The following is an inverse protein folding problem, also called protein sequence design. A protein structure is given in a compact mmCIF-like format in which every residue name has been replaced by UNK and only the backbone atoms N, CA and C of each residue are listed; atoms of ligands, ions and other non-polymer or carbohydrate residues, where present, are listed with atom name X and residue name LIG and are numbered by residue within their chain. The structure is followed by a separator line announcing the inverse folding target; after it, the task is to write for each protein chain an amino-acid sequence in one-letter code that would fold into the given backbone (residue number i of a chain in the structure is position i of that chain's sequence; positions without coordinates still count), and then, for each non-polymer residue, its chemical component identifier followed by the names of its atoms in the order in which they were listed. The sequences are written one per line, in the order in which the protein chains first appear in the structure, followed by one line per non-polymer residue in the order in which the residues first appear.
data_IF_123912296021
#
_entry.id   IF_123912296021
#
_cell.length_a   1.000
_cell.length_b   1.000
_cell.length_c   1.000
_cell.angle_alpha   90.00
_cell.angle_beta   90.00
_cell.angle_gamma   90.00
#
_symmetry.space_group_name_H-M   'P 1'
#
loop_
_entity.id
_entity.type
_entity.pdbx_description
1 polymer ?
#
# COMPACT_ATOMS: atom_id res chain seq x y z
N UNK A 1 10.14 -13.86 0.28
CA UNK A 1 9.84 -12.59 0.80
C UNK A 1 9.24 -11.00 0.23
N UNK A 2 8.44 -10.82 0.90
CA UNK A 2 7.82 -9.98 0.52
C UNK A 2 8.04 -8.25 0.76
N UNK A 3 8.00 -7.26 -0.18
CA UNK A 3 8.37 -5.75 0.24
C UNK A 3 7.17 -5.20 0.66
N UNK A 4 6.83 -4.42 1.91
CA UNK A 4 5.32 -3.92 2.44
C UNK A 4 5.22 -2.66 2.19
N UNK A 5 4.78 -2.04 1.06
CA UNK A 5 4.68 -0.75 1.20
C UNK A 5 3.30 -0.29 2.45
N UNK A 6 2.81 -0.33 3.38
CA UNK A 6 1.98 0.34 4.13
C UNK A 6 2.12 1.98 4.73
N UNK A 7 0.52 2.57 4.36
CA UNK A 7 0.49 3.97 4.71
C UNK A 7 -0.47 4.18 5.73
N UNK A 8 -0.32 5.15 6.28
CA UNK A 8 -0.86 5.37 7.08
C UNK A 8 -1.57 7.19 6.55
N UNK A 9 -2.39 7.50 6.71
CA UNK A 9 -2.74 9.01 6.56
C UNK A 9 -1.97 9.69 5.06
N UNK A 10 -1.44 8.59 4.59
CA UNK A 10 -0.35 9.13 3.17
C UNK A 10 0.83 9.25 3.45
N UNK A 11 0.97 9.08 4.51
CA UNK A 11 2.65 8.43 4.73
C UNK A 11 2.77 7.05 4.33
N UNK A 12 4.02 6.86 4.21
CA UNK A 12 4.92 5.67 3.63
C UNK A 12 5.84 5.00 5.43
N UNK A 13 5.41 3.93 5.67
CA UNK A 13 5.87 3.36 6.45
C UNK A 13 7.19 2.88 6.14
N UNK A 14 8.78 3.16 6.93
CA UNK A 14 9.52 2.68 6.65
C UNK A 14 10.53 2.11 7.67
N UNK A 15 11.62 1.34 7.71
CA UNK A 15 12.86 1.05 8.57
C UNK A 15 13.08 2.16 9.08
N UNK A 16 13.71 2.33 10.17
CA UNK A 16 14.29 3.58 10.96
C UNK A 16 15.62 3.74 9.92
N UNK A 17 15.80 2.54 8.71
CA UNK A 17 17.30 3.20 7.78
C UNK A 17 16.86 3.50 6.72
N UNK A 18 15.28 4.07 6.43
CA UNK A 18 15.08 4.62 5.73
C UNK A 18 14.39 3.60 3.95
N UNK A 19 14.43 2.37 4.66
CA UNK A 19 14.03 0.90 3.77
C UNK A 19 12.53 0.50 3.85
N UNK A 20 12.34 0.26 2.70
CA UNK A 20 10.86 -0.44 2.53
C UNK A 20 10.76 -1.41 3.61
N UNK A 21 9.77 -2.26 4.80
CA UNK A 21 10.12 -3.34 5.21
C UNK A 21 9.92 -4.34 4.91
N UNK A 22 10.52 -5.68 4.92
CA UNK A 22 10.82 -6.58 3.95
C UNK A 22 10.23 -8.15 4.99
N UNK A 23 9.74 -8.79 4.73
CA UNK A 23 9.22 -10.19 4.89
C UNK A 23 8.31 -10.78 4.57
N UNK A 24 7.75 -12.15 5.46
CA UNK A 24 7.17 -13.20 4.82
C UNK A 24 5.70 -13.02 5.14
N UNK A 25 5.61 -11.87 6.47
CA UNK A 25 4.15 -11.26 7.21
C UNK A 25 4.67 -9.72 6.94
N UNK A 26 4.08 -8.74 7.58
CA UNK A 26 4.10 -7.70 7.65
C UNK A 26 4.79 -7.33 8.94
N UNK A 27 4.88 -6.39 9.20
CA UNK A 27 6.21 -5.40 10.20
C UNK A 27 4.97 -5.34 11.31
N UNK A 28 4.38 -5.17 11.13
CA UNK A 28 2.30 -4.95 12.18
C UNK A 28 1.77 -5.88 12.00
N UNK A 29 0.80 -5.79 13.24
CA UNK A 29 -0.40 -6.48 12.76
C UNK A 29 -1.70 -6.01 11.68
N UNK A 30 -1.87 -6.35 11.14
CA UNK A 30 -3.24 -6.11 10.15
C UNK A 30 -4.41 -6.23 10.59
N UNK A 31 -5.74 -5.37 10.42
CA UNK A 31 -6.56 -5.75 10.74
C UNK A 31 -7.61 -6.60 9.55
N UNK A 32 -8.28 -7.31 9.87
CA UNK A 32 -9.25 -8.25 8.76
C UNK A 32 -9.64 -7.67 7.70
N UNK A 33 -10.02 -6.17 7.86
CA UNK A 33 -10.32 -4.95 7.02
C UNK A 33 -9.74 -4.53 6.02
N UNK A 34 -8.48 -4.18 6.76
CA UNK A 34 -7.62 -3.21 5.99
C UNK A 34 -6.76 -4.75 4.61
N UNK A 35 -7.64 -3.83 3.29
CA UNK A 35 -7.32 -4.03 2.33
C UNK A 35 -6.18 -3.95 1.50
N UNK A 36 -5.57 -5.61 1.00
CA UNK A 36 -4.32 -5.94 0.71
C UNK A 36 -4.38 -5.57 -1.06
N UNK A 37 -3.46 -4.92 -1.31
CA UNK A 37 -3.04 -4.62 -2.98
C UNK A 37 -2.57 -5.04 -3.52
N UNK A 38 -2.16 -6.29 -4.39
CA UNK A 38 -0.82 -7.17 -4.74
C UNK A 38 -0.56 -5.87 -6.14
N UNK A 39 0.86 -5.92 -6.17
CA UNK A 39 1.48 -4.87 -7.11
C UNK A 39 2.69 -6.01 -7.87
N UNK A 40 3.22 -5.34 -8.97
CA UNK A 40 3.72 -6.12 -9.61
C UNK A 40 5.45 -6.64 -8.92
N UNK A 41 5.77 -7.77 -9.31
CA UNK A 41 7.57 -7.80 -8.35
C UNK A 41 8.14 -6.70 -8.69
N UNK A 42 9.11 -6.78 -7.85
CA UNK A 42 10.38 -5.94 -7.89
C UNK A 42 11.55 -6.40 -7.15
N UNK A 43 12.69 -6.71 -8.32
CA UNK A 43 13.84 -7.09 -7.72
C UNK A 43 13.81 -8.78 -6.99
N UNK A 44 12.66 -9.38 -7.82
CA UNK A 44 12.36 -10.94 -7.47
C UNK A 44 11.57 -10.76 -6.21
N UNK A 45 11.18 -9.66 -5.61
CA UNK A 45 10.50 -10.12 -4.25
C UNK A 45 8.90 -9.19 -4.77
N UNK A 46 7.67 -10.20 -4.36
CA UNK A 46 6.74 -9.86 -4.46
C UNK A 46 6.51 -8.51 -3.39
N UNK A 47 5.35 -7.03 -3.62
CA UNK A 47 5.01 -6.34 -3.72
C UNK A 47 3.43 -6.18 -3.13
N UNK A 48 3.47 -5.83 -2.07
CA UNK A 48 2.20 -5.36 -1.25
C UNK A 48 1.75 -4.33 -0.67
N UNK A 49 0.87 -3.58 -1.18
CA UNK A 49 0.39 -2.19 -0.49
C UNK A 49 -0.93 -3.18 0.27
N UNK A 50 -0.73 -1.78 1.46
CA UNK A 50 -2.10 -2.03 2.39
C UNK A 50 -2.27 -0.40 3.11
N UNK A 51 -3.16 0.32 3.46
CA UNK A 51 -3.87 1.59 4.26
C UNK A 51 -3.90 1.29 5.62
N UNK A 52 -3.38 1.43 6.62
CA UNK A 52 -4.10 1.17 7.82
C UNK A 52 -4.19 2.61 8.11
N UNK A 53 -5.06 2.17 9.16
CA UNK A 53 -6.33 2.91 10.11
C UNK A 53 -5.91 3.63 11.42
N UNK A 54 -4.72 2.76 12.33
CA UNK A 54 -4.44 3.51 13.44
C UNK A 54 -2.91 3.50 13.12
N UNK A 55 -2.66 4.51 14.37
CA UNK A 55 -1.19 5.26 14.35
C UNK A 55 0.11 3.78 14.60
N UNK A 56 1.09 3.73 14.19
CA UNK A 56 2.37 2.82 14.72
C UNK A 56 2.66 2.76 16.03
N UNK A 57 2.56 2.20 16.69
CA UNK A 57 3.18 1.82 18.02
C UNK A 57 4.72 2.25 18.07
N UNK A 58 4.90 3.04 19.16
CA UNK A 58 6.66 3.68 18.95
C UNK A 58 7.61 2.55 19.17
N UNK A 59 7.46 1.21 19.64
CA UNK A 59 8.25 0.20 20.01
C UNK A 59 8.69 -0.42 18.69
N UNK A 60 8.01 -0.08 17.71
CA UNK A 60 8.47 -1.59 16.18
C UNK A 60 9.66 -0.53 15.83
N UNK A 61 10.22 -0.12 15.80
CA UNK A 61 11.48 0.69 15.04
C UNK A 61 11.04 0.49 13.60
N UNK A 62 10.23 1.42 13.71
CA UNK A 62 9.37 1.78 12.21
C UNK A 62 9.12 3.21 12.15
N UNK A 63 9.04 4.24 11.43
CA UNK A 63 8.60 5.26 11.11
C UNK A 63 7.80 5.93 9.75
N UNK A 64 7.14 7.02 10.10
CA UNK A 64 6.05 7.44 8.86
C UNK A 64 7.21 8.51 7.97
N UNK A 65 7.08 8.70 6.55
CA UNK A 65 7.49 9.52 6.29
C UNK A 65 7.00 9.99 5.26
N UNK A 66 6.44 11.23 4.69
CA UNK A 66 5.32 11.76 3.51
C UNK A 66 6.48 11.07 2.25
N UNK A 67 5.43 10.45 1.39
CA UNK A 67 5.78 10.01 0.22
C UNK A 67 6.68 10.94 -0.55
N UNK A 68 6.77 11.93 -0.72
CA UNK A 68 7.54 12.91 -1.46
C UNK A 68 8.56 13.45 -1.05
N UNK A 69 8.80 13.25 0.64
CA UNK A 69 10.25 13.10 1.36
C UNK A 69 10.96 12.01 1.60
N UNK A 70 10.54 10.76 0.94
CA UNK A 70 11.07 9.30 0.57
C UNK A 70 11.84 9.66 -0.61
N UNK A 71 11.91 10.37 -1.48
CA UNK A 71 12.65 10.51 -2.82
C UNK A 71 13.62 10.42 -2.53
N UNK A 72 14.13 11.53 -1.76
CA UNK A 72 16.45 11.04 -1.55
C UNK A 72 16.30 10.07 -0.59
N UNK A 73 15.51 9.56 0.09
CA UNK A 73 15.94 8.49 0.80
C UNK A 73 15.97 6.64 0.36
N UNK A 74 14.46 7.13 -0.45
CA UNK A 74 14.79 5.39 -1.33
C UNK A 74 15.14 5.16 -2.42
N UNK A 75 15.38 3.96 -3.01
CA UNK A 75 15.80 3.38 -4.70
C UNK A 75 14.75 4.27 -5.57
N UNK A 76 15.35 4.36 -6.60
CA UNK A 76 14.34 4.64 -7.48
C UNK A 76 13.76 3.71 -8.01
N UNK A 77 13.69 2.47 -7.61
CA UNK A 77 12.38 1.57 -7.89
C UNK A 77 11.64 1.35 -6.54
N UNK A 78 11.79 1.51 -5.63
CA UNK A 78 11.20 1.33 -4.26
C UNK A 78 10.53 3.02 -4.60
N UNK A 79 10.91 3.98 -4.73
CA UNK A 79 10.09 4.97 -4.52
C UNK A 79 9.13 5.00 -5.83
N UNK A 80 8.94 4.44 -6.65
CA UNK A 80 8.46 4.31 -8.30
C UNK A 80 7.32 3.62 -7.39
N UNK A 81 7.34 2.40 -7.31
CA UNK A 81 6.79 1.43 -6.35
C UNK A 81 5.71 1.75 -5.41
N UNK A 82 6.31 2.76 -4.53
CA UNK A 82 5.79 3.44 -3.18
C UNK A 82 4.57 4.13 -4.15
N UNK A 83 5.15 5.39 -4.46
CA UNK A 83 3.79 5.75 -6.10
C UNK A 83 2.48 5.27 -6.40
N UNK A 84 3.32 4.27 -7.11
CA UNK A 84 2.62 3.39 -7.56
C UNK A 84 0.91 2.68 -6.67
N UNK A 85 1.86 2.50 -5.09
CA UNK A 85 0.78 1.44 -4.17
C UNK A 85 0.28 2.34 -3.85
N UNK A 86 0.40 4.00 -3.65
CA UNK A 86 -0.15 4.69 -3.26
C UNK A 86 -1.37 5.19 -4.41
N UNK A 87 -1.06 4.96 -5.92
CA UNK A 87 -2.22 5.04 -6.59
C UNK A 87 -3.10 4.31 -5.94
N UNK A 88 -3.08 3.22 -6.49
CA UNK A 88 -3.49 1.60 -6.20
C UNK A 88 -4.51 2.06 -4.93
N UNK A 89 -4.15 2.11 -4.05
CA UNK A 89 -4.30 2.69 -2.91
C UNK A 89 -6.01 3.48 -2.95
N UNK A 90 -5.76 4.51 -3.36
CA UNK A 90 -6.10 5.50 -3.82
C UNK A 90 -7.55 5.46 -4.14
N UNK A 91 -7.58 4.62 -5.42
CA UNK A 91 -8.39 3.99 -6.60
C UNK A 91 -8.95 3.36 -5.97
N UNK A 92 -8.69 2.46 -5.37
CA UNK A 92 -9.71 1.44 -4.51
C UNK A 92 -10.82 1.69 -3.68
N UNK A 93 -10.26 2.52 -2.58
CA UNK A 93 -10.61 3.07 -1.91
C UNK A 93 -11.99 4.85 -2.53
N UNK A 94 -11.40 5.14 -3.30
CA UNK A 94 -12.46 6.10 -4.38
C UNK A 94 -13.48 5.66 -5.61
N UNK A 95 -12.94 4.54 -5.77
CA UNK A 95 -13.86 3.33 -6.78
C UNK A 95 -14.95 2.22 -6.18
N UNK A 96 -15.22 2.56 -4.98
CA UNK A 96 -16.18 1.42 -4.45
C UNK A 96 -18.13 1.44 -5.41
N UNK A 97 -17.98 2.57 -5.52
CA UNK A 97 -19.47 2.26 -6.86
C UNK A 97 -19.15 2.71 -8.02
N UNK A 98 -20.16 2.12 -8.65
CA UNK A 98 -19.90 2.25 -10.28
C UNK A 98 -20.36 3.85 -10.50
N UNK A 99 -20.12 4.60 -11.39
CA UNK A 99 -20.11 5.91 -11.52
C UNK A 99 -21.18 6.51 -12.49
N UNK A 100 -21.74 5.49 -13.28
CA UNK A 100 -22.39 5.41 -14.12
C UNK A 100 -24.13 5.15 -13.68
N UNK A 101 -24.22 3.88 -12.27
CA UNK A 101 -25.42 3.54 -11.58
C UNK A 101 -25.17 3.82 -10.36
N UNK A 102 -24.84 3.84 -9.84
CA UNK A 102 -24.09 4.00 -8.51
C UNK A 102 -24.01 2.75 -7.58
N UNK A 103 -24.43 1.64 -8.52
CA UNK A 103 -24.07 0.02 -7.09
C UNK A 103 -22.78 -0.09 -7.31
N UNK A 104 -22.23 -0.95 -5.87
CA UNK A 104 -21.48 -1.23 -5.83
C UNK A 104 -20.76 -2.05 -6.46
N UNK A 105 -19.12 -1.52 -6.77
CA UNK A 105 -18.39 -2.66 -7.74
C UNK A 105 -18.00 -3.80 -7.42
N UNK A 106 -18.11 -4.91 -8.02
CA UNK A 106 -17.48 -6.00 -7.75
C UNK A 106 -15.53 -5.74 -8.23
N UNK A 107 -14.73 -6.63 -7.66
CA UNK A 107 -13.18 -7.00 -7.95
C UNK A 107 -13.33 -8.03 -9.35
N UNK A 108 -12.89 -7.68 -10.38
CA UNK A 108 -12.20 -8.65 -11.37
C UNK A 108 -11.27 -8.98 -11.85
N UNK A 109 -9.93 -7.98 -11.59
CA UNK A 109 -8.56 -8.45 -11.37
C UNK A 109 -8.19 -7.31 -10.46
N UNK A 110 -6.66 -8.23 -9.94
CA UNK A 110 -5.83 -6.85 -9.39
C UNK A 110 -6.07 -5.42 -9.34
N UNK A 111 -6.45 -4.81 -10.70
CA UNK A 111 -6.57 -3.75 -10.67
C UNK A 111 -7.58 -3.53 -11.30
N UNK A 112 -8.54 -3.98 -11.79
CA UNK A 112 -9.65 -3.69 -12.19
C UNK A 112 -11.07 -4.23 -11.22
N UNK A 113 -12.15 -3.77 -11.35
CA UNK A 113 -13.53 -3.53 -11.10
C UNK A 113 -14.58 -3.93 -11.85
N UNK A 114 -15.28 -4.39 -11.89
CA UNK A 114 -16.51 -4.38 -12.37
C UNK A 114 -18.04 -3.84 -12.20
N UNK A 115 -18.98 -3.22 -12.84
CA UNK A 115 -20.00 -3.20 -12.50
C UNK A 115 -21.07 -4.26 -12.56
N UNK A 116 -21.70 -4.58 -11.55
CA UNK A 116 -22.66 -6.33 -11.69
C UNK A 116 -23.95 -5.59 -12.36
N UNK A 117 -24.19 -4.64 -12.86
CA UNK A 117 -25.12 -4.42 -13.91
C UNK A 117 -24.67 -4.57 -15.37
#
# INVERSE_FOLDING_TARGET
MNKWFIFYQSELILTDTNEIPTGEQPPIALEPWNRRQVLPSLDGATCIAVEIDHPLSSDVGLKQMGLRQTFDHLSSADYRMAGKARELLYWNSRTRYCGSCGAPLEEHTEISKKCPQ
#
